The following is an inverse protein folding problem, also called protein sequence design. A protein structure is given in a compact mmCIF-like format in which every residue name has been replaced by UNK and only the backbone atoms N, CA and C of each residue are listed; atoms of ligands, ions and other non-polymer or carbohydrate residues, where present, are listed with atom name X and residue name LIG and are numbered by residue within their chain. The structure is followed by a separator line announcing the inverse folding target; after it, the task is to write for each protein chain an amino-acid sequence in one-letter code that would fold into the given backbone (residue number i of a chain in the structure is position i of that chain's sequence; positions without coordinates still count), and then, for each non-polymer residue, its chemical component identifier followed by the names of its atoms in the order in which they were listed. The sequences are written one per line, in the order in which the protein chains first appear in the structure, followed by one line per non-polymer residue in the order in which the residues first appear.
data_IF_690258551065
#
_entry.id   IF_690258551065
#
_cell.length_a   1.000
_cell.length_b   1.000
_cell.length_c   1.000
_cell.angle_alpha   90.00
_cell.angle_beta   90.00
_cell.angle_gamma   90.00
#
_symmetry.space_group_name_H-M   'P 1'
#
loop_
_entity.id
_entity.type
_entity.pdbx_description
1 polymer ?
#
# COMPACT_ATOMS: atom_id res chain seq x y z
N UNK A 1 13.79 9.20 35.31
CA UNK A 1 12.71 8.97 35.78
C UNK A 1 11.74 9.67 35.38
N UNK A 2 10.69 9.32 34.65
CA UNK A 2 10.35 8.01 34.52
C UNK A 2 9.74 7.06 33.77
N UNK A 3 9.32 5.64 33.74
CA UNK A 3 8.96 4.84 32.49
C UNK A 3 7.50 4.97 32.58
N UNK A 4 7.01 5.19 31.35
CA UNK A 4 5.33 4.44 30.50
C UNK A 4 5.52 4.29 29.32
N UNK A 5 6.09 2.99 29.04
CA UNK A 5 5.46 1.53 28.90
C UNK A 5 4.01 1.41 28.45
N UNK A 6 4.39 0.30 27.23
CA UNK A 6 3.22 0.08 26.62
C UNK A 6 3.57 -0.21 25.14
N UNK A 7 3.90 -1.34 24.54
CA UNK A 7 3.58 -1.79 23.65
C UNK A 7 2.69 -2.80 23.47
N UNK A 8 1.55 -2.59 22.58
CA UNK A 8 0.31 -3.27 22.17
C UNK A 8 0.51 -3.35 20.23
N UNK A 9 0.66 -4.19 20.02
CA UNK A 9 -0.64 -5.09 19.65
C UNK A 9 -1.63 -4.53 18.42
N UNK A 10 -0.71 -4.95 17.11
CA UNK A 10 -1.78 -4.76 16.09
C UNK A 10 -3.05 -3.34 15.91
N UNK A 11 -3.03 -2.55 14.97
CA UNK A 11 -3.95 -2.17 14.75
C UNK A 11 -4.00 -0.28 14.78
N UNK A 12 -2.75 0.11 13.95
CA UNK A 12 -2.79 1.60 14.20
C UNK A 12 -2.68 2.28 13.10
N UNK A 13 -3.85 2.88 12.38
CA UNK A 13 -3.90 4.26 11.89
C UNK A 13 -4.08 4.89 10.70
N UNK A 14 -4.82 4.13 9.78
CA UNK A 14 -5.19 4.93 7.89
C UNK A 14 -4.86 6.29 8.11
N UNK A 15 -5.23 7.08 8.72
CA UNK A 15 -5.29 8.93 9.16
C UNK A 15 -3.56 9.21 8.91
N UNK A 16 -2.87 8.60 9.83
CA UNK A 16 -1.48 8.97 9.66
C UNK A 16 -0.19 9.11 8.60
N UNK A 17 -0.97 8.31 7.77
CA UNK A 17 -0.31 8.32 6.49
C UNK A 17 -0.61 9.09 5.42
N UNK A 18 -1.66 9.86 5.69
CA UNK A 18 -2.36 10.99 4.53
C UNK A 18 -2.37 12.46 5.19
N UNK A 19 -0.94 12.73 5.88
CA UNK A 19 -0.40 14.28 6.37
C UNK A 19 -0.77 15.42 4.67
N UNK A 20 -1.36 17.02 5.32
CA UNK A 20 -1.31 17.43 4.51
C UNK A 20 0.04 18.62 5.00
N UNK A 21 0.73 19.17 4.09
CA UNK A 21 1.89 19.99 4.62
C UNK A 21 1.62 21.60 4.05
N UNK A 22 1.69 22.21 4.66
CA UNK A 22 1.01 23.83 4.40
C UNK A 22 2.25 24.63 3.40
N UNK A 23 1.68 24.80 2.64
CA UNK A 23 2.98 25.44 1.40
C UNK A 23 2.63 27.19 1.45
N UNK A 24 3.23 28.23 0.50
CA UNK A 24 2.66 29.37 0.36
C UNK A 24 2.08 29.46 -0.28
N UNK A 25 1.42 28.35 -1.31
CA UNK A 25 0.57 28.13 -2.28
C UNK A 25 -0.73 27.55 -1.72
N UNK A 26 -0.81 27.10 -0.84
CA UNK A 26 -2.26 26.24 0.19
C UNK A 26 -1.35 25.13 0.76
N UNK A 27 -2.46 23.95 0.71
CA UNK A 27 -2.24 22.68 1.40
C UNK A 27 -1.67 21.33 0.07
N UNK A 28 -0.67 20.83 0.72
CA UNK A 28 -0.23 19.60 -0.24
C UNK A 28 -0.40 18.74 0.49
N UNK A 29 -0.86 17.08 0.15
CA UNK A 29 -0.30 16.27 0.49
C UNK A 29 0.78 15.86 0.88
N UNK A 30 1.59 15.50 2.08
CA UNK A 30 2.77 14.87 2.35
C UNK A 30 3.20 13.59 1.57
N UNK A 31 4.43 13.29 1.33
CA UNK A 31 4.75 12.13 0.72
C UNK A 31 3.70 10.72 1.77
N UNK A 32 3.51 9.64 0.84
CA UNK A 32 3.32 8.16 1.75
C UNK A 32 4.02 7.89 2.30
N UNK A 33 4.22 7.67 4.33
CA UNK A 33 5.25 7.12 5.32
C UNK A 33 4.35 5.72 5.30
N UNK A 34 5.58 4.80 6.62
CA UNK A 34 4.45 3.76 7.10
C UNK A 34 4.00 3.00 5.91
N UNK A 35 4.24 2.70 4.77
CA UNK A 35 3.79 1.63 3.92
C UNK A 35 4.60 0.44 4.24
N UNK A 36 3.79 -0.63 5.18
CA UNK A 36 4.66 -2.11 5.37
C UNK A 36 3.90 -3.00 4.59
N UNK A 37 4.54 -3.69 4.00
CA UNK A 37 3.72 -4.99 3.59
C UNK A 37 3.31 -5.84 4.43
N UNK A 38 1.73 -6.64 4.48
CA UNK A 38 1.46 -7.59 5.34
C UNK A 38 1.32 -9.03 4.66
N UNK A 39 2.07 -9.57 5.17
CA UNK A 39 2.08 -11.24 4.08
C UNK A 39 0.68 -11.66 4.50
N UNK A 40 -0.12 -12.01 5.61
CA UNK A 40 -0.75 -12.66 6.22
C UNK A 40 -2.41 -11.43 6.63
N UNK A 41 -2.42 -10.26 5.25
CA UNK A 41 -3.42 -9.48 5.37
C UNK A 41 -4.76 -9.99 4.48
N UNK A 42 -5.89 -10.15 5.15
CA UNK A 42 -7.04 -10.36 4.58
C UNK A 42 -7.88 -9.92 3.92
N UNK A 43 -7.40 -8.75 4.02
CA UNK A 43 -8.61 -7.24 3.85
C UNK A 43 -7.96 -5.71 3.94
N UNK A 44 -8.24 -5.26 2.91
CA UNK A 44 -8.15 -3.72 3.60
C UNK A 44 -8.54 -3.10 4.56
N UNK A 45 -8.17 -2.58 5.25
CA UNK A 45 -8.98 -1.82 6.52
C UNK A 45 -10.14 -0.40 5.89
N UNK A 46 -9.79 -0.38 4.85
CA UNK A 46 -11.03 0.73 4.25
C UNK A 46 -11.43 0.19 3.04
N UNK A 47 -12.76 -0.03 2.48
CA UNK A 47 -13.69 -0.45 1.70
C UNK A 47 -12.92 0.95 0.52
N UNK A 48 -12.85 0.10 -0.85
CA UNK A 48 -12.00 0.20 -1.86
C UNK A 48 -13.54 0.69 -2.58
N UNK A 49 -14.58 0.01 -2.32
CA UNK A 49 -16.15 1.13 -3.24
C UNK A 49 -16.88 0.98 -1.50
N UNK A 50 -17.97 1.37 -1.88
CA UNK A 50 -18.93 1.82 -0.69
C UNK A 50 -19.05 0.15 0.50
N UNK A 51 -19.13 -0.89 -0.07
CA UNK A 51 -18.98 -1.95 0.39
C UNK A 51 -17.99 -3.13 0.39
N UNK A 52 -17.23 -2.64 -0.54
CA UNK A 52 -15.95 -3.70 -1.01
C UNK A 52 -14.74 -3.62 -0.05
N UNK A 53 -13.84 -4.29 0.54
CA UNK A 53 -12.53 -3.99 0.80
C UNK A 53 -11.34 -5.31 -0.14
N UNK A 54 -11.65 -5.57 -1.41
CA UNK A 54 -11.19 -6.64 -1.37
C UNK A 54 -9.77 -6.15 -2.48
N UNK A 55 -8.57 -6.91 -1.92
CA UNK A 55 -7.73 -6.76 -2.54
C UNK A 55 -7.39 -6.71 -4.21
N UNK A 56 -8.27 -5.95 -4.96
CA UNK A 56 -7.91 -6.21 -6.79
C UNK A 56 -8.29 -5.03 -7.30
N UNK A 57 -7.34 -5.36 -8.33
CA UNK A 57 -6.52 -4.08 -8.98
C UNK A 57 -7.87 -3.70 -10.10
N UNK A 58 -8.79 -4.76 -10.08
CA UNK A 58 -10.02 -4.55 -11.18
C UNK A 58 -10.93 -3.74 -10.69
N UNK A 59 -11.25 -3.78 -9.08
CA UNK A 59 -12.35 -3.10 -7.74
C UNK A 59 -11.65 -1.88 -8.11
N UNK A 60 -10.46 -1.58 -7.67
CA UNK A 60 -9.37 -0.08 -7.62
C UNK A 60 -9.84 0.44 -9.56
N UNK A 61 -9.67 0.30 -10.30
CA UNK A 61 -9.85 0.30 -11.88
C UNK A 61 -11.79 1.05 -11.62
N UNK A 62 -12.39 -0.04 -11.49
CA UNK A 62 -13.66 0.21 -11.40
C UNK A 62 -14.35 1.16 -10.79
N UNK A 63 -14.06 1.64 -9.42
CA UNK A 63 -14.33 2.55 -8.28
C UNK A 63 -13.62 3.91 -8.98
N UNK A 64 -12.35 3.99 -9.80
CA UNK A 64 -11.35 5.26 -10.06
C UNK A 64 -12.64 5.94 -11.00
N UNK A 65 -13.61 6.18 -11.28
CA UNK A 65 -14.26 7.27 -11.44
C UNK A 65 -15.30 7.84 -10.47
N UNK A 66 -15.33 7.57 -9.11
CA UNK A 66 -15.91 8.12 -8.61
C UNK A 66 -14.84 9.22 -8.00
N UNK A 67 -13.33 8.57 -8.15
CA UNK A 67 -12.26 9.45 -7.64
C UNK A 67 -11.75 10.27 -9.04
N UNK A 68 -12.88 10.98 -9.60
CA UNK A 68 -12.43 11.85 -10.79
C UNK A 68 -10.85 11.37 -11.55
N UNK A 69 -10.84 10.04 -11.49
CA UNK A 69 -9.30 8.84 -12.35
C UNK A 69 -10.24 8.87 -13.90
N UNK A 70 -10.11 8.96 -15.00
CA UNK A 70 -10.46 8.27 -15.90
C UNK A 70 -9.88 7.11 -16.02
N UNK A 71 -10.45 6.03 -16.70
CA UNK A 71 -10.27 4.71 -16.98
C UNK A 71 -8.94 4.28 -17.16
N UNK A 72 -8.76 5.33 -18.07
CA UNK A 72 -7.48 5.15 -19.18
C UNK A 72 -6.01 5.14 -18.10
N UNK A 73 -5.85 6.05 -17.12
CA UNK A 73 -5.24 6.96 -16.58
C UNK A 73 -5.18 5.95 -15.47
N UNK A 74 -6.00 5.14 -14.40
CA UNK A 74 -6.18 4.52 -13.67
C UNK A 74 -5.43 3.13 -14.36
N UNK A 75 -5.85 2.54 -15.72
CA UNK A 75 -4.94 1.20 -16.39
C UNK A 75 -3.62 2.08 -16.20
N UNK A 76 -2.73 3.08 -16.30
CA UNK A 76 -1.80 3.50 -16.56
C UNK A 76 -0.89 3.69 -15.11
N UNK A 77 -1.37 3.72 -14.07
CA UNK A 77 -1.53 3.85 -12.90
C UNK A 77 -0.95 2.52 -12.44
N UNK A 78 -1.86 1.50 -12.37
CA UNK A 78 -2.41 0.05 -12.29
C UNK A 78 -0.46 -0.40 -12.77
N UNK A 79 -0.75 -0.32 -14.17
CA UNK A 79 0.29 -1.16 -15.06
C UNK A 79 2.15 -0.22 -14.40
N UNK A 80 2.05 0.59 -14.37
CA UNK A 80 3.31 1.90 -13.89
C UNK A 80 4.00 1.18 -12.31
N UNK A 81 2.72 1.16 -11.85
CA UNK A 81 2.71 0.52 -10.01
C UNK A 81 2.87 -1.55 -9.97
N UNK A 82 2.55 -1.88 -10.28
CA UNK A 82 2.39 -3.39 -10.87
C UNK A 82 4.14 -3.77 -11.26
N UNK A 83 4.28 -2.99 -12.70
CA UNK A 83 5.77 -3.36 -13.01
C UNK A 83 6.96 -2.70 -12.15
N UNK A 84 6.91 -2.06 -10.86
CA UNK A 84 7.77 -1.42 -10.27
C UNK A 84 7.43 -2.42 -8.97
N UNK A 85 6.58 -2.65 -8.85
CA UNK A 85 6.51 -3.71 -7.53
C UNK A 85 6.99 -5.40 -7.94
N UNK A 86 6.66 -5.95 -9.13
CA UNK A 86 7.49 -6.78 -9.63
C UNK A 86 8.57 -7.20 -9.28
N UNK A 87 9.89 -6.68 -9.26
CA UNK A 87 11.29 -5.76 -8.86
C UNK A 87 11.33 -6.17 -7.86
N UNK A 88 10.10 -6.37 -6.69
CA UNK A 88 10.51 -6.68 -5.48
C UNK A 88 11.60 -7.43 -4.80
N UNK A 89 11.57 -9.13 -4.96
CA UNK A 89 12.23 -10.04 -5.10
C UNK A 89 13.83 -9.34 -5.74
N UNK A 90 13.98 -8.83 -6.82
CA UNK A 90 15.54 -8.89 -6.94
C UNK A 90 16.00 -7.79 -5.74
N UNK A 91 15.26 -6.82 -5.53
CA UNK A 91 15.31 -5.73 -4.73
C UNK A 91 16.06 -6.11 -3.26
N UNK A 92 14.97 -7.08 -3.01
CA UNK A 92 15.07 -7.66 -1.25
C UNK A 92 16.49 -8.65 -1.50
N UNK A 93 16.79 -9.15 -2.76
CA UNK A 93 18.28 -10.43 -2.54
C UNK A 93 19.58 -9.04 -3.07
N UNK A 94 19.26 -7.73 -3.94
CA UNK A 94 20.07 -7.38 -3.43
C UNK A 94 20.28 -6.29 -2.12
N UNK A 95 19.38 -6.42 -1.52
CA UNK A 95 19.33 -5.70 0.24
C UNK A 95 20.10 -7.12 0.98
N UNK A 96 20.41 -8.26 0.33
CA UNK A 96 20.54 -9.39 1.57
C UNK A 96 19.70 -10.35 2.16
N UNK A 97 18.75 -10.04 2.31
CA UNK A 97 17.38 -10.50 3.09
C UNK A 97 17.55 -11.87 2.25
N UNK A 98 17.33 -12.83 3.00
CA UNK A 98 17.53 -14.25 3.16
C UNK A 98 16.30 -14.83 2.60
N UNK A 99 16.18 -15.66 1.87
CA UNK A 99 15.62 -16.25 1.07
C UNK A 99 14.13 -16.70 2.01
N UNK A 100 14.41 -17.44 2.91
CA UNK A 100 13.34 -17.63 4.10
C UNK A 100 12.00 -16.92 4.17
N UNK A 101 12.91 -15.57 4.81
CA UNK A 101 11.96 -14.44 5.01
C UNK A 101 11.56 -13.55 3.60
N UNK A 102 11.87 -13.48 2.14
CA UNK A 102 11.44 -13.29 1.05
C UNK A 102 10.41 -14.23 0.81
N UNK A 103 10.26 -15.57 1.27
CA UNK A 103 9.32 -16.45 0.86
C UNK A 103 7.99 -16.25 1.58
N UNK A 104 8.46 -15.88 3.51
CA UNK A 104 7.64 -15.43 4.08
C UNK A 104 6.67 -14.19 3.65
N UNK A 105 7.32 -12.84 3.42
CA UNK A 105 6.90 -12.13 2.64
C UNK A 105 5.90 -11.94 1.25
N UNK A 106 6.01 -12.87 0.31
CA UNK A 106 5.53 -13.72 -1.09
C UNK A 106 3.96 -13.44 -1.25
N UNK A 107 3.23 -13.60 -0.10
CA UNK A 107 2.32 -13.27 -0.04
C UNK A 107 1.53 -11.98 -0.24
N UNK A 108 2.40 -11.27 0.16
CA UNK A 108 1.93 -9.75 0.23
C UNK A 108 2.06 -9.09 -1.05
N UNK A 109 3.11 -9.41 -1.61
CA UNK A 109 2.82 -9.16 -3.46
C UNK A 109 2.25 -10.32 -4.60
N UNK A 110 1.25 -10.72 -4.03
CA UNK A 110 0.44 -12.06 -5.34
C UNK A 110 0.24 -11.06 -5.90
N UNK A 111 -0.35 -10.15 -5.46
CA UNK A 111 -1.63 -9.08 -6.76
C UNK A 111 -0.40 -8.93 -7.63
N UNK A 112 0.11 -8.34 -7.76
CA UNK A 112 1.41 -8.09 -8.64
C UNK A 112 2.52 -8.89 -9.30
N UNK A 113 2.81 -9.77 -8.63
CA UNK A 113 3.17 -11.07 -9.09
C UNK A 113 2.10 -11.91 -10.50
N UNK A 114 0.85 -11.56 -9.98
CA UNK A 114 -0.56 -12.56 -10.86
C UNK A 114 -0.80 -11.60 -12.23
N UNK A 115 -0.58 -10.34 -11.85
CA UNK A 115 -0.80 -9.39 -12.55
C UNK A 115 -0.34 -9.28 -13.88
#
# INVERSE_FOLDING_TARGET
MTNNGIFPGNGYYYACNHRFLLEPTGWRLSPSFDMNPVAFGDGLNLNISETDNTQSLELAQEVSFHFRVKTVMAKKIIRETVSKVKDWRAIASSLKINANEREKMATAFRIADRY
#
